data_IF_314256213985
#
_entry.id   IF_314256213985
#
_cell.length_a   1.000
_cell.length_b   1.000
_cell.length_c   1.000
_cell.angle_alpha   90.00
_cell.angle_beta   90.00
_cell.angle_gamma   90.00
#
_symmetry.space_group_name_H-M   'P 1'
#
loop_
_entity.id
_entity.type
_entity.pdbx_description
1 polymer ?
#
# COMPACT_ATOMS: atom_id res chain seq x y z
N UNK A 1 53.24 -20.65 1.70
CA UNK A 1 52.98 -21.22 2.95
C UNK A 1 52.72 -20.13 3.78
N UNK A 2 52.84 -19.13 3.92
CA UNK A 2 52.51 -17.75 5.00
C UNK A 2 51.38 -17.39 4.71
N UNK A 3 50.65 -17.41 3.56
CA UNK A 3 49.74 -16.38 3.47
C UNK A 3 48.28 -17.46 3.75
N UNK A 4 48.52 -19.19 3.06
CA UNK A 4 47.28 -20.17 3.71
C UNK A 4 47.42 -20.67 5.10
N UNK A 5 48.66 -20.36 5.76
CA UNK A 5 48.93 -20.59 6.55
C UNK A 5 47.79 -19.44 7.62
N UNK A 6 48.22 -18.21 7.12
CA UNK A 6 47.26 -16.78 7.69
C UNK A 6 46.13 -17.14 7.38
N UNK A 7 45.24 -17.90 6.34
CA UNK A 7 44.00 -17.48 5.97
C UNK A 7 43.48 -18.94 6.62
N UNK A 8 44.03 -20.08 6.90
CA UNK A 8 43.73 -21.18 7.99
C UNK A 8 43.62 -20.84 9.39
N UNK A 9 44.50 -19.78 9.96
CA UNK A 9 45.00 -19.48 11.67
C UNK A 9 43.66 -18.77 11.76
N UNK A 10 43.02 -17.98 10.75
CA UNK A 10 41.69 -17.26 11.01
C UNK A 10 40.38 -17.36 10.61
N UNK A 11 40.51 -18.42 10.05
CA UNK A 11 39.31 -19.19 9.38
C UNK A 11 38.92 -18.21 8.05
N UNK A 12 39.24 -17.30 7.59
CA UNK A 12 39.72 -16.21 6.70
C UNK A 12 38.96 -16.42 5.11
N UNK A 13 39.11 -18.11 4.87
CA UNK A 13 38.36 -18.54 3.76
C UNK A 13 37.03 -19.08 4.22
N UNK A 14 36.29 -19.59 5.06
CA UNK A 14 34.94 -19.58 5.46
C UNK A 14 34.56 -18.24 6.16
N UNK A 15 34.53 -17.51 6.74
CA UNK A 15 34.53 -16.30 7.04
C UNK A 15 33.63 -15.52 5.21
N UNK A 16 34.68 -15.79 4.40
CA UNK A 16 34.57 -14.79 3.51
C UNK A 16 33.35 -15.79 2.42
N UNK A 17 33.81 -16.80 2.40
CA UNK A 17 32.84 -18.05 1.86
C UNK A 17 31.36 -17.84 2.04
N UNK A 18 31.09 -17.96 3.58
CA UNK A 18 29.89 -17.41 4.23
C UNK A 18 29.34 -16.15 4.09
N UNK A 19 30.00 -15.15 4.17
CA UNK A 19 29.75 -13.79 3.53
C UNK A 19 28.91 -13.91 2.31
N UNK A 20 30.25 -14.29 1.44
CA UNK A 20 29.69 -14.53 -0.09
C UNK A 20 28.76 -15.47 -0.04
N UNK A 21 27.98 -16.75 0.15
CA UNK A 21 26.69 -17.33 0.39
C UNK A 21 25.56 -16.29 0.86
N UNK A 22 25.96 -16.00 1.88
CA UNK A 22 24.82 -14.44 3.00
C UNK A 22 24.47 -13.79 1.80
N UNK A 23 25.76 -12.79 1.01
CA UNK A 23 25.40 -11.92 0.07
C UNK A 23 24.30 -12.50 -1.05
N UNK A 24 24.92 -13.73 -1.60
CA UNK A 24 24.64 -14.08 -2.60
C UNK A 24 22.80 -14.69 -1.92
N UNK A 25 22.73 -15.25 -1.06
CA UNK A 25 21.36 -15.50 -0.28
C UNK A 25 20.27 -14.58 -0.05
N UNK A 26 20.49 -12.94 -0.04
CA UNK A 26 20.29 -11.87 -0.03
C UNK A 26 19.62 -11.55 -1.38
N UNK A 27 20.63 -11.54 -2.40
CA UNK A 27 20.63 -10.94 -3.81
C UNK A 27 19.21 -12.12 -4.20
N UNK A 28 19.32 -13.61 -4.06
CA UNK A 28 18.51 -14.23 -4.06
C UNK A 28 16.95 -14.06 -4.18
N UNK A 29 17.13 -13.59 -2.64
CA UNK A 29 15.93 -13.26 -1.78
C UNK A 29 14.80 -12.08 -2.51
N UNK A 30 15.91 -11.44 -3.22
CA UNK A 30 15.76 -9.86 -3.64
C UNK A 30 15.29 -9.81 -5.33
N UNK A 31 15.67 -11.20 -5.93
CA UNK A 31 14.80 -11.14 -6.89
C UNK A 31 14.15 -12.22 -7.24
N UNK A 32 13.62 -13.30 -5.98
CA UNK A 32 12.30 -13.60 -5.68
C UNK A 32 11.45 -12.64 -5.05
N UNK A 33 11.72 -11.98 -4.42
CA UNK A 33 10.93 -10.98 -4.40
C UNK A 33 10.20 -10.19 -5.20
N UNK A 34 11.51 -9.27 -5.98
CA UNK A 34 11.10 -8.64 -7.14
C UNK A 34 9.78 -9.86 -7.95
N UNK A 35 10.07 -10.90 -7.98
CA UNK A 35 8.61 -11.65 -9.29
C UNK A 35 7.54 -12.08 -8.36
N UNK A 36 7.92 -11.84 -6.88
CA UNK A 36 6.18 -12.11 -6.26
C UNK A 36 5.61 -11.07 -6.77
N UNK A 37 6.42 -9.65 -6.68
CA UNK A 37 5.67 -8.22 -6.49
C UNK A 37 5.06 -8.47 -7.99
N UNK A 38 5.89 -8.57 -9.12
CA UNK A 38 5.35 -8.52 -10.35
C UNK A 38 3.76 -9.87 -10.48
N UNK A 39 3.85 -10.84 -9.72
CA UNK A 39 2.68 -11.99 -9.67
C UNK A 39 1.84 -10.91 -9.00
N UNK A 40 1.92 -10.23 -7.80
CA UNK A 40 0.81 -9.56 -6.84
C UNK A 40 0.38 -8.62 -8.09
N UNK A 41 0.62 -7.69 -8.49
CA UNK A 41 0.60 -7.16 -9.88
C UNK A 41 0.13 -7.30 -10.68
N UNK A 42 0.18 -8.28 -11.28
CA UNK A 42 -0.65 -9.02 -12.01
C UNK A 42 -1.51 -9.47 -11.41
N UNK A 43 -2.04 -9.93 -10.31
CA UNK A 43 -2.84 -10.59 -9.66
C UNK A 43 -4.21 -9.27 -9.04
N UNK A 44 -3.64 -8.15 -8.70
CA UNK A 44 -3.82 -6.97 -8.19
C UNK A 44 -4.41 -6.23 -9.86
N UNK A 45 -4.34 -6.48 -11.05
CA UNK A 45 -4.94 -5.94 -12.44
C UNK A 45 -5.62 -6.85 -12.73
N UNK A 46 -6.12 -8.15 -12.28
CA UNK A 46 -6.99 -9.30 -12.45
C UNK A 46 -7.98 -9.74 -10.79
N UNK A 47 -7.20 -9.23 -9.92
CA UNK A 47 -7.72 -9.48 -8.94
C UNK A 47 -7.81 -7.85 -7.76
N UNK A 48 -8.86 -6.75 -7.87
CA UNK A 48 -8.61 -5.68 -7.08
C UNK A 48 -9.32 -6.02 -5.75
N UNK A 49 -9.41 -6.90 -5.20
CA UNK A 49 -9.26 -7.17 -3.52
C UNK A 49 -8.15 -7.55 -3.09
N UNK A 50 -6.98 -7.53 -3.43
CA UNK A 50 -5.40 -8.11 -3.27
C UNK A 50 -4.64 -7.24 -3.34
N UNK A 51 -4.89 -6.04 -3.55
CA UNK A 51 -3.94 -4.84 -3.74
C UNK A 51 -2.90 -4.44 -3.12
N UNK A 52 -3.12 -4.52 -1.37
CA UNK A 52 -2.39 -4.24 -0.48
C UNK A 52 -1.96 -5.29 0.77
N UNK A 53 -3.26 -6.13 0.20
CA UNK A 53 -3.15 -7.58 1.45
C UNK A 53 -2.18 -8.05 1.74
N UNK A 54 -1.25 -8.66 1.27
CA UNK A 54 -0.60 -9.67 1.66
C UNK A 54 0.92 -8.55 2.36
N UNK A 55 0.53 -6.94 1.84
CA UNK A 55 1.77 -6.24 2.28
C UNK A 55 1.47 -5.65 3.52
N UNK A 56 -0.49 -5.01 4.12
CA UNK A 56 -0.81 -4.73 4.97
C UNK A 56 -0.54 -5.84 6.00
N UNK A 57 -0.91 -7.35 5.74
CA UNK A 57 -0.54 -8.45 6.46
C UNK A 57 0.93 -8.18 7.07
N UNK A 58 1.81 -8.28 6.45
CA UNK A 58 3.28 -8.45 6.70
C UNK A 58 3.65 -7.48 7.64
N UNK A 59 3.07 -6.15 7.64
CA UNK A 59 3.19 -5.11 9.22
C UNK A 59 2.15 -5.85 9.72
N UNK A 60 1.49 -5.67 9.83
CA UNK A 60 0.31 -6.69 11.18
C UNK A 60 1.29 -8.00 11.99
N UNK A 61 1.87 -8.71 11.07
CA UNK A 61 2.72 -9.80 11.55
C UNK A 61 4.08 -8.86 12.32
N UNK A 62 4.82 -8.49 11.60
CA UNK A 62 5.75 -7.91 12.00
C UNK A 62 5.71 -7.14 13.88
N UNK A 63 4.68 -6.32 13.65
CA UNK A 63 4.43 -5.71 14.87
C UNK A 63 3.80 -6.62 16.17
N UNK A 64 3.00 -7.41 15.72
CA UNK A 64 2.69 -8.13 17.02
C UNK A 64 3.94 -9.23 17.00
N UNK A 65 4.61 -9.69 16.11
CA UNK A 65 5.65 -10.32 16.27
C UNK A 65 6.91 -9.14 17.25
N UNK A 66 6.92 -7.94 17.02
CA UNK A 66 7.72 -7.18 18.39
C UNK A 66 7.41 -6.90 19.84
N UNK A 67 6.06 -6.93 19.73
CA UNK A 67 5.39 -6.74 21.18
C UNK A 67 5.58 -8.02 21.61
N UNK A 68 5.56 -9.24 21.03
CA UNK A 68 6.18 -10.56 21.55
C UNK A 68 7.30 -10.92 21.45
N UNK A 69 8.31 -9.89 21.49
CA UNK A 69 9.72 -10.18 21.79
C UNK A 69 10.21 -10.86 20.81
N UNK A 70 9.96 -11.22 19.75
CA UNK A 70 10.38 -12.05 18.42
C UNK A 70 11.65 -11.86 18.28
N UNK A 71 13.09 -12.29 17.80
CA UNK A 71 14.31 -12.19 17.70
C UNK A 71 13.89 -11.72 16.12
N UNK A 72 15.16 -10.69 15.98
CA UNK A 72 15.23 -9.71 14.47
C UNK A 72 15.13 -11.20 13.26
N UNK A 73 15.98 -11.89 13.73
CA UNK A 73 16.33 -12.80 12.17
C UNK A 73 14.74 -13.62 12.17
N UNK A 74 13.76 -14.16 12.99
CA UNK A 74 12.70 -14.62 13.06
C UNK A 74 11.43 -13.78 12.55
N UNK A 75 11.64 -12.38 12.68
CA UNK A 75 11.05 -11.34 12.22
C UNK A 75 11.15 -11.29 11.00
N UNK A 76 12.19 -11.46 10.55
CA UNK A 76 12.32 -11.08 8.96
C UNK A 76 12.30 -12.39 8.16
N UNK A 77 12.14 -13.68 8.41
CA UNK A 77 11.20 -14.69 8.07
C UNK A 77 9.65 -14.61 8.03
N UNK A 78 8.99 -13.81 9.07
CA UNK A 78 7.53 -13.63 9.63
C UNK A 78 7.34 -12.79 8.26
N UNK A 79 7.97 -11.60 8.00
CA UNK A 79 8.19 -10.78 6.97
C UNK A 79 7.81 -11.49 5.84
N UNK A 80 8.41 -12.41 5.10
CA UNK A 80 8.24 -13.21 3.92
C UNK A 80 7.26 -14.13 4.15
N UNK A 81 7.81 -14.88 5.02
CA UNK A 81 6.23 -15.64 5.07
C UNK A 81 4.47 -14.95 4.93
N UNK A 82 4.59 -13.86 5.68
CA UNK A 82 3.59 -12.91 5.68
C UNK A 82 3.48 -12.32 4.35
N UNK A 83 4.46 -11.73 3.12
CA UNK A 83 4.09 -11.92 2.07
C UNK A 83 3.63 -12.94 1.34
N UNK A 84 4.32 -13.74 0.92
CA UNK A 84 3.74 -15.44 0.49
C UNK A 84 2.97 -16.13 1.06
N UNK A 85 2.20 -15.03 2.08
CA UNK A 85 0.81 -16.69 2.45
C UNK A 85 0.27 -16.76 1.88
N UNK A 86 -0.36 -15.78 0.87
CA UNK A 86 -1.36 -16.17 -0.42
C UNK A 86 -1.20 -16.64 -1.76
N UNK A 87 0.40 -16.74 -2.18
CA UNK A 87 0.91 -16.67 -3.48
C UNK A 87 0.44 -18.02 -4.11
N UNK A 88 -0.47 -19.08 -3.06
CA UNK A 88 -0.80 -20.38 -3.43
C UNK A 88 -2.50 -20.37 -4.31
N UNK A 89 -2.97 -18.70 -4.17
CA UNK A 89 -4.02 -18.53 -4.91
C UNK A 89 -3.69 -17.95 -6.80
N UNK A 90 -2.94 -18.25 -6.89
CA UNK A 90 -2.55 -18.44 -8.16
C UNK A 90 -3.09 -19.60 -8.98
N UNK A 91 -3.54 -20.77 -8.35
CA UNK A 91 -3.78 -21.71 -8.68
C UNK A 91 -5.62 -21.96 -8.73
N UNK A 92 -5.98 -20.86 -8.26
CA UNK A 92 -7.73 -20.87 -7.59
C UNK A 92 -8.20 -19.81 -9.10
N UNK A 93 -9.24 -20.39 -9.26
CA UNK A 93 -10.27 -20.18 -9.98
C UNK A 93 -10.42 -18.27 -10.06
N UNK A 94 -9.90 -17.20 -10.86
CA UNK A 94 -10.49 -15.82 -10.34
C UNK A 94 -11.83 -16.26 -10.33
N UNK A 95 -12.84 -16.87 -10.60
CA UNK A 95 -14.47 -16.08 -10.25
C UNK A 95 -15.06 -17.03 -8.73
N UNK A 96 -14.06 -17.96 -8.44
CA UNK A 96 -14.18 -18.12 -6.57
C UNK A 96 -13.34 -17.10 -5.79
N UNK A 97 -12.13 -16.43 -6.34
CA UNK A 97 -11.40 -15.61 -5.35
C UNK A 97 -11.84 -14.55 -5.62
N UNK A 98 -12.44 -13.81 -6.40
CA UNK A 98 -13.52 -12.80 -6.33
C UNK A 98 -15.03 -12.91 -6.75
N UNK A 99 -15.38 -14.09 -5.62
CA UNK A 99 -17.04 -14.19 -5.53
C UNK A 99 -17.62 -13.07 -5.06
N UNK A 100 -18.66 -11.79 -4.72
CA UNK A 100 -19.13 -11.79 -4.35
C UNK A 100 -20.57 -12.36 -3.15
N UNK A 101 -19.98 -12.84 -2.22
CA UNK A 101 -20.96 -13.96 -1.33
C UNK A 101 -19.86 -14.70 -0.90
N UNK A 102 -20.80 -15.60 -0.26
CA UNK A 102 -20.46 -16.68 0.60
C UNK A 102 -20.26 -18.05 -0.42
N UNK A 103 -18.76 -18.51 -0.49
CA UNK A 103 -18.54 -19.52 -0.93
C UNK A 103 -19.37 -20.83 -0.68
N UNK A 104 -19.71 -21.64 -2.33
CA UNK A 104 -20.38 -23.14 -1.97
C UNK A 104 -19.51 -23.98 -1.55
N UNK A 105 -19.43 -24.79 -0.42
CA UNK A 105 -18.54 -26.13 0.15
C UNK A 105 -17.78 -26.42 -0.69
N UNK A 106 -17.94 -26.55 -2.41
CA UNK A 106 -16.93 -27.12 -3.51
C UNK A 106 -16.14 -26.47 -3.90
N UNK A 107 -16.40 -24.49 -3.88
CA UNK A 107 -15.55 -23.76 -3.79
C UNK A 107 -14.77 -23.70 -2.89
N UNK A 108 -15.41 -23.73 -1.44
CA UNK A 108 -14.63 -23.54 -0.02
C UNK A 108 -13.58 -24.71 -0.38
N UNK A 109 -13.67 -26.01 -0.75
CA UNK A 109 -12.75 -26.82 -0.70
C UNK A 109 -11.60 -26.54 -1.59
N UNK A 110 -11.79 -25.72 -2.90
CA UNK A 110 -11.31 -25.45 -3.84
C UNK A 110 -10.21 -24.22 -3.36
N UNK A 111 -10.45 -23.38 -2.96
CA UNK A 111 -10.46 -22.00 -2.28
C UNK A 111 -9.02 -22.85 -0.98
N UNK A 112 -9.41 -23.95 -0.25
CA UNK A 112 -8.03 -24.21 0.67
C UNK A 112 -7.23 -24.48 -0.26
N UNK A 113 -7.14 -25.15 -1.06
CA UNK A 113 -5.80 -26.06 -1.89
C UNK A 113 -4.45 -25.02 -1.90
N UNK A 114 -4.82 -23.38 -1.77
CA UNK A 114 -4.22 -22.37 -2.13
C UNK A 114 -3.04 -22.34 -0.93
N UNK A 115 -3.02 -22.81 0.35
CA UNK A 115 -2.24 -22.85 1.35
C UNK A 115 -1.48 -24.17 0.70
N UNK A 116 -1.42 -25.46 0.32
CA UNK A 116 -0.79 -26.31 -0.19
C UNK A 116 0.31 -25.82 -1.38
N UNK A 117 -0.70 -25.11 -2.23
CA UNK A 117 0.30 -24.75 -3.65
C UNK A 117 0.88 -23.64 -2.69
N UNK A 118 0.58 -23.11 -2.43
CA UNK A 118 1.55 -21.74 -1.49
C UNK A 118 2.83 -22.61 -0.87
N UNK A 119 2.52 -23.99 -0.20
CA UNK A 119 3.96 -24.48 0.10
C UNK A 119 4.68 -25.10 -0.72
N UNK A 120 4.04 -25.64 -1.34
CA UNK A 120 4.91 -26.01 -3.13
C UNK A 120 5.58 -24.91 -3.53
N UNK A 121 5.56 -24.16 -3.66
CA UNK A 121 5.82 -22.88 -4.67
C UNK A 121 7.18 -22.22 -3.73
N UNK A 122 7.02 -21.94 -2.55
CA UNK A 122 7.40 -21.38 -1.42
C UNK A 122 8.53 -22.06 -1.12
N UNK A 123 8.53 -23.66 -1.09
CA UNK A 123 9.25 -24.42 -0.61
C UNK A 123 10.34 -24.22 -1.98
N UNK A 124 9.60 -24.67 -3.19
CA UNK A 124 11.21 -23.98 -4.46
C UNK A 124 11.47 -23.23 -4.16
N UNK A 125 11.07 -21.83 -3.82
CA UNK A 125 11.15 -20.48 -3.78
C UNK A 125 12.68 -20.33 -2.44
N UNK A 126 12.17 -20.97 -1.35
CA UNK A 126 13.32 -20.71 0.13
C UNK A 126 13.68 -21.89 1.11
N UNK A 127 13.93 -23.04 0.44
CA UNK A 127 14.39 -24.37 1.02
C UNK A 127 15.50 -24.09 1.00
N UNK A 128 16.44 -23.44 -0.02
CA UNK A 128 17.73 -23.67 1.08
C UNK A 128 18.14 -22.13 1.37
N UNK A 129 17.37 -21.28 2.09
CA UNK A 129 17.60 -19.90 2.36
C UNK A 129 16.62 -20.15 3.90
N UNK A 130 15.26 -19.95 3.82
CA UNK A 130 14.61 -20.20 4.75
C UNK A 130 13.65 -21.43 4.87
N UNK A 131 14.14 -22.78 5.38
CA UNK A 131 13.34 -23.89 5.08
C UNK A 131 12.15 -23.70 6.03
N UNK A 132 12.06 -22.80 7.41
CA UNK A 132 10.53 -22.71 8.35
C UNK A 132 9.49 -22.23 6.94
N UNK A 133 9.89 -21.14 6.16
CA UNK A 133 8.51 -20.58 5.40
C UNK A 133 7.77 -21.15 5.03
N UNK A 134 7.95 -22.03 4.32
CA UNK A 134 6.77 -23.07 3.80
C UNK A 134 6.13 -24.03 4.55
N UNK A 135 6.83 -23.79 5.89
CA UNK A 135 5.43 -24.36 7.06
C UNK A 135 4.95 -23.39 6.77
N UNK A 136 5.42 -22.31 7.86
CA UNK A 136 4.55 -21.19 8.47
C UNK A 136 3.53 -20.54 7.83
N UNK A 137 3.59 -21.05 6.06
CA UNK A 137 2.61 -20.15 4.87
C UNK A 137 1.49 -21.29 4.84
N UNK A 138 1.79 -22.93 5.07
CA UNK A 138 1.15 -23.96 4.76
C UNK A 138 0.17 -23.90 5.72
N UNK A 139 0.31 -23.66 7.05
CA UNK A 139 -0.55 -23.50 8.15
C UNK A 139 -1.12 -21.98 8.71
N UNK A 140 -1.39 -21.50 7.93
CA UNK A 140 -1.45 -20.11 8.26
C UNK A 140 -3.03 -20.23 8.87
N UNK A 141 -4.01 -21.10 7.91
CA UNK A 141 -5.04 -20.98 8.22
C UNK A 141 -5.49 -22.22 9.27
N UNK A 142 -4.66 -22.61 9.84
CA UNK A 142 -4.93 -23.62 10.78
C UNK A 142 -5.91 -23.01 12.25
N UNK A 143 -6.72 -23.42 12.79
CA UNK A 143 -6.79 -22.30 14.09
C UNK A 143 -6.59 -23.35 15.20
N UNK A 144 -6.68 -22.45 16.65
CA UNK A 144 -6.23 -22.76 17.48
C UNK A 144 -6.93 -24.08 18.27
N UNK A 145 -8.12 -24.13 17.82
CA UNK A 145 -9.01 -25.73 18.65
C UNK A 145 -8.60 -26.40 17.58
N UNK A 146 -7.97 -26.25 16.43
CA UNK A 146 -7.67 -27.36 15.07
C UNK A 146 -8.98 -27.62 14.51
N UNK A 147 -10.16 -26.61 14.44
CA UNK A 147 -10.92 -26.88 13.31
C UNK A 147 -10.82 -26.06 12.14
N UNK A 148 -9.44 -25.81 11.90
CA UNK A 148 -8.75 -24.80 10.79
C UNK A 148 -8.35 -26.34 9.53
N UNK A 149 -7.02 -25.46 8.64
CA UNK A 149 -7.11 -26.68 7.70
C UNK A 149 -5.81 -25.89 7.05
N UNK A 150 -4.69 -26.87 6.77
CA UNK A 150 -4.92 -28.26 6.00
C UNK A 150 -4.83 -29.13 6.75
N UNK A 151 -4.41 -29.67 7.77
CA UNK A 151 -4.41 -30.85 8.47
C UNK A 151 -5.32 -30.65 10.28
N UNK A 152 -5.63 -29.60 10.08
CA UNK A 152 -6.12 -29.84 11.87
C UNK A 152 -5.54 -29.33 12.59
N UNK A 153 -4.48 -28.87 12.31
CA UNK A 153 -3.15 -28.58 14.08
C UNK A 153 -3.56 -28.33 14.94
N UNK A 154 -3.52 -28.33 16.59
CA UNK A 154 -4.44 -27.72 17.13
C UNK A 154 -2.63 -26.65 18.44
N UNK A 155 -3.34 -25.85 18.95
CA UNK A 155 -2.23 -25.53 20.06
C UNK A 155 -0.98 -25.23 19.19
N UNK A 156 -0.20 -25.89 20.13
CA UNK A 156 1.32 -25.75 19.94
C UNK A 156 1.92 -26.62 19.06
N UNK A 157 0.71 -27.47 18.15
CA UNK A 157 1.17 -28.17 16.66
C UNK A 157 1.45 -27.27 15.85
N UNK A 158 0.45 -26.10 16.09
CA UNK A 158 0.63 -25.40 15.02
C UNK A 158 2.24 -24.06 15.32
N UNK A 159 2.91 -24.24 14.87
CA UNK A 159 3.85 -23.19 14.71
C UNK A 159 3.73 -21.61 15.13
N UNK A 160 4.33 -21.18 16.21
CA UNK A 160 3.84 -20.07 16.57
C UNK A 160 3.99 -18.78 14.95
N UNK A 161 4.58 -18.80 14.49
CA UNK A 161 4.68 -17.90 13.07
C UNK A 161 3.51 -18.01 12.53
N UNK A 162 2.86 -19.13 12.10
CA UNK A 162 1.94 -19.80 11.83
C UNK A 162 0.55 -18.86 12.45
N UNK A 163 0.72 -19.40 13.13
CA UNK A 163 -0.18 -18.10 14.89
C UNK A 163 -0.81 -17.04 14.44
N UNK A 164 0.60 -16.27 14.54
CA UNK A 164 1.07 -14.82 14.35
C UNK A 164 0.09 -14.08 12.76
N UNK A 165 0.62 -14.57 11.74
CA UNK A 165 0.15 -14.70 10.48
C UNK A 165 -1.42 -14.96 10.74
N UNK A 166 -2.25 -16.18 11.15
CA UNK A 166 -3.61 -16.17 11.22
C UNK A 166 -4.14 -14.56 11.58
N UNK A 167 -3.69 -14.21 12.73
CA UNK A 167 -4.53 -13.38 13.60
C UNK A 167 -4.34 -11.90 12.70
N UNK A 168 -3.24 -11.75 12.20
CA UNK A 168 -2.39 -10.71 10.90
C UNK A 168 -3.54 -10.73 9.97
N UNK A 169 -3.57 -11.86 9.30
CA UNK A 169 -4.64 -11.83 8.11
C UNK A 169 -6.12 -11.61 8.50
N UNK A 170 -6.31 -12.20 9.95
CA UNK A 170 -7.74 -11.58 9.82
C UNK A 170 -7.78 -10.30 9.99
N UNK A 171 -7.28 -9.64 10.63
CA UNK A 171 -6.83 -8.14 11.20
C UNK A 171 -7.12 -7.39 9.83
N UNK A 172 -6.28 -7.96 8.79
CA UNK A 172 -6.30 -6.94 7.38
C UNK A 172 -7.78 -7.49 6.90
N UNK A 173 -8.08 -8.71 6.71
CA UNK A 173 -9.44 -8.87 6.16
C UNK A 173 -10.75 -7.89 6.73
N UNK A 174 -10.60 -7.75 7.96
CA UNK A 174 -11.52 -6.75 8.82
C UNK A 174 -11.53 -5.70 8.78
N UNK A 175 -10.51 -5.01 8.74
CA UNK A 175 -10.24 -3.88 9.07
C UNK A 175 -9.67 -2.99 7.51
N UNK A 176 -9.07 -3.67 6.41
CA UNK A 176 -8.74 -2.74 5.01
C UNK A 176 -10.23 -3.18 4.12
N UNK A 177 -10.77 -1.60 3.64
CA UNK A 177 -11.51 -1.88 3.07
C UNK A 177 -11.65 -2.66 1.45
N UNK A 178 -12.90 -3.28 1.60
CA UNK A 178 -12.14 -4.12 0.34
C UNK A 178 -13.65 -4.15 -0.88
N UNK A 179 -13.50 -4.09 -1.68
CA UNK A 179 -14.19 -3.65 -2.83
C UNK A 179 -16.18 -4.40 -2.38
N UNK A 180 -15.85 -5.69 -1.56
CA UNK A 180 -17.05 -5.90 -1.59
C UNK A 180 -17.54 -5.89 0.37
N UNK A 181 -16.67 -5.69 1.15
CA UNK A 181 -17.14 -5.74 2.49
C UNK A 181 -16.75 -4.32 3.09
N UNK A 182 -17.45 -3.50 4.09
CA UNK A 182 -17.34 -2.26 4.46
C UNK A 182 -16.05 -2.78 5.51
N UNK A 183 -15.11 -1.99 6.09
CA UNK A 183 -14.67 -2.28 7.32
C UNK A 183 -15.22 -2.41 8.32
N UNK A 184 -15.33 -3.45 9.35
CA UNK A 184 -15.57 -3.04 10.76
C UNK A 184 -14.46 -1.81 11.67
N UNK A 185 -15.85 -1.55 12.54
CA UNK A 185 -14.77 -0.25 13.55
C UNK A 185 -13.95 -1.08 14.32
N UNK A 186 -12.85 -0.32 14.40
CA UNK A 186 -11.87 -0.84 15.83
C UNK A 186 -12.43 -1.38 16.79
N UNK A 187 -13.86 -1.03 17.51
CA UNK A 187 -14.84 -1.83 18.24
C UNK A 187 -14.71 -2.90 18.14
N UNK A 188 -15.40 -3.33 16.83
CA UNK A 188 -15.91 -4.39 16.55
C UNK A 188 -14.87 -5.29 15.65
N UNK A 189 -13.76 -5.06 15.28
CA UNK A 189 -12.58 -5.61 15.48
C UNK A 189 -11.52 -6.30 16.67
N UNK A 190 -11.77 -5.83 17.64
CA UNK A 190 -11.59 -5.83 18.87
C UNK A 190 -12.61 -6.97 19.43
N UNK A 191 -13.73 -6.69 19.41
CA UNK A 191 -14.95 -7.81 19.79
C UNK A 191 -14.42 -8.95 19.68
N UNK A 192 -14.33 -9.24 17.50
CA UNK A 192 -14.55 -9.77 16.88
C UNK A 192 -12.77 -10.87 17.27
N UNK A 193 -11.97 -10.10 17.36
CA UNK A 193 -10.42 -10.96 18.00
C UNK A 193 -10.59 -11.56 19.43
N UNK A 194 -11.33 -10.86 20.02
CA UNK A 194 -11.45 -11.31 22.18
C UNK A 194 -12.51 -12.60 21.45
N UNK A 195 -13.60 -12.66 20.79
CA UNK A 195 -14.20 -13.64 20.56
C UNK A 195 -14.16 -14.81 20.02
N UNK A 196 -13.36 -14.64 19.25
CA UNK A 196 -12.32 -16.12 18.91
C UNK A 196 -11.28 -16.68 18.84
N UNK A 197 -10.81 -15.84 20.50
CA UNK A 197 -9.73 -15.60 21.57
C UNK A 197 -9.78 -17.47 21.61
N UNK A 198 -8.51 -18.30 21.77
CA UNK A 198 -8.83 -19.68 22.16
C UNK A 198 -8.96 -20.66 21.62
N UNK A 199 -9.95 -19.99 20.20
CA UNK A 199 -10.82 -20.68 19.23
C UNK A 199 -10.03 -21.32 18.16
N UNK A 200 -10.21 -19.95 17.24
CA UNK A 200 -9.42 -19.53 15.70
C UNK A 200 -8.13 -19.06 16.38
N UNK A 201 -7.77 -18.64 16.87
CA UNK A 201 -6.67 -17.50 17.80
C UNK A 201 -6.13 -18.28 18.77
N UNK A 202 -4.48 -18.19 18.98
CA UNK A 202 -3.84 -17.85 19.62
C UNK A 202 -4.22 -16.66 20.87
N UNK A 203 -4.55 -16.99 22.07
CA UNK A 203 -4.89 -16.32 23.20
C UNK A 203 -3.62 -14.91 23.00
N UNK A 204 -1.95 -15.40 23.21
CA UNK A 204 -1.00 -14.90 23.23
C UNK A 204 -0.38 -13.68 22.39
N UNK A 205 -1.01 -14.19 21.30
CA UNK A 205 -0.97 -13.50 19.73
C UNK A 205 -2.50 -12.43 19.85
N UNK A 206 -3.11 -12.78 20.35
CA UNK A 206 -4.66 -11.64 20.12
C UNK A 206 -4.24 -10.82 21.50
N UNK A 207 -3.55 -11.26 22.89
CA UNK A 207 -3.30 -9.60 23.59
C UNK A 207 -1.98 -8.98 23.30
N UNK A 208 -1.20 -9.51 22.54
CA UNK A 208 -0.02 -8.55 21.53
C UNK A 208 -0.90 -7.71 20.00
N UNK A 209 -2.09 -8.41 19.68
CA UNK A 209 -2.70 -7.60 18.43
C UNK A 209 -3.17 -6.55 19.46
N UNK A 210 -4.11 -6.54 20.35
CA UNK A 210 -4.77 -5.89 20.83
C UNK A 210 -3.95 -4.59 21.78
N UNK A 211 -2.73 -5.14 22.01
CA UNK A 211 -1.57 -3.60 22.47
C UNK A 211 -1.26 -3.41 21.27
N UNK A 212 -1.06 -3.84 19.84
CA UNK A 212 -0.68 -2.62 18.74
C UNK A 212 -2.05 -1.86 18.34
N UNK A 213 -3.17 -2.67 18.29
CA UNK A 213 -4.24 -1.89 17.85
C UNK A 213 -4.72 -0.68 18.99
N UNK A 214 -4.19 -0.97 19.90
CA UNK A 214 -4.22 0.61 20.81
C UNK A 214 -3.41 1.42 21.02
N UNK A 215 -2.15 0.99 20.60
CA UNK A 215 -0.85 1.77 20.16
C UNK A 215 -0.70 2.53 19.04
N UNK A 216 -1.51 2.46 17.92
CA UNK A 216 -2.07 2.43 16.86
C UNK A 216 -3.18 3.31 15.87
N UNK A 217 -3.42 3.85 17.45
CA UNK A 217 -4.25 4.65 16.93
C UNK A 217 -3.27 6.72 16.69
N UNK A 218 -2.81 6.29 15.66
CA UNK A 218 -2.17 7.56 15.07
C UNK A 218 -0.63 7.04 15.26
N UNK A 219 0.30 7.33 13.72
CA UNK A 219 1.57 8.41 12.96
C UNK A 219 1.80 7.64 12.06
N UNK A 220 2.12 8.47 11.09
CA UNK A 220 2.94 8.32 9.04
C UNK A 220 4.09 7.65 9.55
N UNK A 221 5.08 8.42 11.16
CA UNK A 221 6.57 8.34 11.05
C UNK A 221 7.17 6.98 11.65
N UNK A 222 6.12 6.13 12.00
CA UNK A 222 7.09 4.60 12.73
C UNK A 222 7.60 3.45 11.78
N UNK A 223 7.37 4.29 9.91
CA UNK A 223 7.17 3.07 8.47
C UNK A 223 8.98 3.09 8.82
N UNK A 224 9.46 4.14 8.83
CA UNK A 224 11.03 4.41 8.33
C UNK A 224 11.76 4.21 9.42
N UNK A 225 11.82 3.96 10.67
CA UNK A 225 12.65 3.78 11.55
C UNK A 225 12.94 1.85 12.08
N UNK A 226 12.93 1.32 10.99
CA UNK A 226 13.29 -0.03 10.66
C UNK A 226 14.87 -0.48 10.33
N UNK A 227 15.64 -1.59 10.80
CA UNK A 227 16.46 -1.87 10.36
C UNK A 227 16.19 -3.08 9.74
N UNK A 228 14.84 -3.69 9.29
CA UNK A 228 14.56 -4.52 8.78
C UNK A 228 13.81 -3.71 7.19
N UNK A 229 14.77 -4.19 6.02
CA UNK A 229 13.87 -4.33 4.73
C UNK A 229 12.55 -4.21 4.79
N UNK A 230 11.98 -3.29 4.19
CA UNK A 230 10.32 -2.87 4.43
C UNK A 230 10.02 -2.22 2.47
N UNK A 231 9.21 -3.32 2.34
CA UNK A 231 8.54 -3.09 1.02
C UNK A 231 7.22 -1.96 0.76
N UNK A 232 7.06 -1.32 0.42
CA UNK A 232 5.61 -0.70 -0.08
C UNK A 232 5.30 -0.24 -1.15
N UNK A 233 3.77 -0.78 -1.44
CA UNK A 233 3.99 -0.01 -3.16
C UNK A 233 3.68 1.78 -3.34
N UNK A 234 3.89 2.04 -4.05
CA UNK A 234 4.37 3.89 -3.79
C UNK A 234 4.34 4.56 -5.50
N UNK A 235 4.35 5.80 -5.33
CA UNK A 235 4.26 6.50 -6.35
C UNK A 235 5.41 7.41 -6.54
N UNK A 236 5.93 7.32 -7.19
CA UNK A 236 7.11 8.28 -7.71
C UNK A 236 6.93 9.77 -8.79
N UNK A 237 7.27 10.99 -7.83
CA UNK A 237 6.92 11.85 -8.68
C UNK A 237 8.17 12.63 -8.65
N UNK A 238 8.67 13.03 -10.54
CA UNK A 238 9.34 13.55 -10.84
C UNK A 238 9.08 14.38 -11.14
N UNK A 239 9.34 15.70 -10.82
CA UNK A 239 9.64 16.94 -11.78
C UNK A 239 10.99 17.73 -12.29
N UNK A 240 10.64 17.98 -13.43
CA UNK A 240 12.11 18.52 -14.29
C UNK A 240 11.95 19.97 -14.45
N UNK A 241 12.22 20.76 -15.26
CA UNK A 241 12.21 21.86 -15.55
C UNK A 241 11.46 21.91 -16.87
N UNK A 242 11.38 20.38 -17.49
CA UNK A 242 10.34 20.09 -19.12
C UNK A 242 9.23 19.48 -18.44
N UNK A 243 9.13 18.62 -17.64
CA UNK A 243 8.06 17.63 -17.61
C UNK A 243 7.88 17.11 -16.20
N UNK A 244 6.13 17.01 -16.05
CA UNK A 244 6.81 15.61 -15.10
C UNK A 244 6.52 14.21 -15.14
N UNK A 245 7.21 13.56 -14.50
CA UNK A 245 7.04 12.21 -14.69
C UNK A 245 6.65 11.28 -13.77
N UNK A 246 5.50 10.49 -13.43
CA UNK A 246 5.00 9.74 -12.46
C UNK A 246 5.41 8.29 -12.71
N UNK A 247 5.69 7.37 -11.95
CA UNK A 247 5.81 6.00 -12.09
C UNK A 247 5.31 5.41 -10.62
N UNK A 248 4.99 4.17 -11.53
CA UNK A 248 3.97 3.62 -10.43
C UNK A 248 5.68 2.40 -9.76
N UNK A 249 4.94 1.91 -8.77
CA UNK A 249 5.61 0.61 -8.28
C UNK A 249 5.91 0.78 -6.66
N UNK A 250 7.10 -0.06 -6.45
CA UNK A 250 7.56 -0.13 -4.96
C UNK A 250 8.80 0.73 -4.32
N UNK A 251 8.55 0.89 -3.50
CA UNK A 251 9.84 1.91 -2.31
C UNK A 251 10.04 0.64 -1.58
N UNK A 252 11.58 0.61 -1.38
CA UNK A 252 12.04 -0.48 -0.86
C UNK A 252 12.44 0.22 0.22
N UNK A 253 12.68 0.16 1.41
CA UNK A 253 13.34 1.07 2.55
C UNK A 253 14.13 0.21 3.12
N UNK A 254 15.40 0.67 3.63
CA UNK A 254 16.30 0.05 4.62
C UNK A 254 16.97 0.99 5.30
N UNK A 255 17.37 1.28 6.76
CA UNK A 255 18.05 1.91 6.86
C UNK A 255 19.58 2.52 6.52
N UNK A 256 19.92 1.53 5.64
CA UNK A 256 20.96 1.28 4.89
C UNK A 256 20.89 1.69 3.32
N UNK A 257 20.34 1.54 3.08
CA UNK A 257 19.39 1.57 1.61
C UNK A 257 18.07 1.67 1.61
N UNK A 258 17.88 2.74 0.59
CA UNK A 258 16.81 2.96 0.26
C UNK A 258 16.61 3.16 -1.56
N UNK A 259 15.24 2.26 -2.24
CA UNK A 259 15.50 2.35 -3.58
C UNK A 259 13.92 2.61 -3.98
N UNK A 260 13.55 3.11 -5.02
CA UNK A 260 11.93 2.89 -5.73
C UNK A 260 12.47 2.10 -6.79
N UNK A 261 11.09 0.90 -7.09
CA UNK A 261 11.40 0.34 -8.62
C UNK A 261 10.07 0.36 -9.51
N UNK A 262 10.73 1.02 -10.42
CA UNK A 262 9.10 0.92 -11.41
C UNK A 262 8.95 0.07 -11.87
N UNK A 263 7.45 -0.27 -12.24
CA UNK A 263 6.43 -1.34 -12.39
C UNK A 263 6.09 -1.21 -13.65
N UNK A 264 6.35 0.53 -14.54
CA UNK A 264 5.73 0.45 -15.71
C UNK A 264 6.71 0.28 -16.69
N UNK A 265 7.05 -0.96 -17.19
CA UNK A 265 7.72 -1.81 -18.08
C UNK A 265 7.30 -1.45 -19.38
N UNK A 266 6.36 -0.07 -20.18
CA UNK A 266 6.00 0.16 -21.08
C UNK A 266 6.50 2.04 -21.45
N UNK A 267 6.82 2.07 -20.45
CA UNK A 267 7.31 3.64 -19.95
C UNK A 267 8.21 4.52 -20.55
N UNK A 268 8.54 5.71 -20.57
CA UNK A 268 9.96 6.13 -20.72
C UNK A 268 10.65 6.00 -19.61
N UNK A 269 11.95 5.51 -19.33
CA UNK A 269 12.48 5.76 -18.50
C UNK A 269 13.61 6.95 -18.28
N UNK A 270 13.41 7.92 -17.30
CA UNK A 270 13.94 9.15 -17.34
C UNK A 270 15.50 8.68 -16.69
N UNK A 271 16.70 8.12 -17.33
CA UNK A 271 17.85 8.01 -17.12
C UNK A 271 18.87 9.14 -16.73
N UNK A 272 18.54 10.41 -17.15
CA UNK A 272 18.73 11.70 -16.85
C UNK A 272 18.06 12.79 -16.27
N UNK A 273 18.51 12.79 -14.83
CA UNK A 273 17.72 13.61 -14.16
C UNK A 273 18.37 15.12 -13.74
N UNK A 274 19.23 15.84 -14.53
CA UNK A 274 20.52 16.96 -14.42
C UNK A 274 19.39 17.92 -14.20
N UNK A 275 18.13 18.00 -14.61
CA UNK A 275 17.27 18.94 -14.41
C UNK A 275 15.78 18.64 -13.60
N UNK A 276 15.94 17.97 -12.82
CA UNK A 276 15.22 17.99 -11.70
C UNK A 276 15.13 18.82 -11.10
N UNK A 277 13.76 19.26 -10.51
CA UNK A 277 13.75 20.12 -9.99
C UNK A 277 13.11 19.95 -8.11
N UNK A 278 12.20 18.78 -8.26
CA UNK A 278 11.64 18.06 -7.21
C UNK A 278 10.82 16.95 -7.17
N UNK A 279 11.50 16.42 -6.10
CA UNK A 279 10.90 14.44 -6.48
C UNK A 279 10.24 14.47 -5.14
N UNK A 280 8.93 13.99 -5.61
CA UNK A 280 8.00 13.14 -4.15
C UNK A 280 7.69 12.09 -4.44
N UNK A 281 7.55 11.56 -3.13
CA UNK A 281 7.15 9.91 -3.48
C UNK A 281 5.97 9.56 -2.27
N UNK A 282 4.98 9.13 -2.71
CA UNK A 282 3.74 9.04 -2.16
C UNK A 282 3.99 7.33 -1.73
N UNK A 283 3.81 6.86 -0.41
CA UNK A 283 3.64 5.27 -0.19
C UNK A 283 2.31 4.93 0.54
N UNK A 284 1.77 3.92 -0.45
CA UNK A 284 0.62 3.50 0.11
C UNK A 284 0.55 2.12 1.68
N UNK A 285 -0.24 2.30 2.70
CA UNK A 285 0.16 2.03 3.52
C UNK A 285 -1.70 1.66 4.35
N UNK A 286 -1.66 0.53 4.42
CA UNK A 286 -3.03 0.28 5.26
C UNK A 286 -4.71 1.16 4.44
N UNK A 287 -4.24 1.36 3.25
CA UNK A 287 -5.30 2.12 2.14
C UNK A 287 -5.06 3.35 2.45
N UNK A 288 -3.97 3.84 3.14
CA UNK A 288 -3.60 5.60 3.63
C UNK A 288 -2.27 5.70 2.60
N UNK A 289 -2.61 6.73 1.70
CA UNK A 289 -1.43 7.75 0.92
C UNK A 289 -0.48 8.38 1.85
N UNK A 290 1.00 8.33 1.98
CA UNK A 290 1.94 9.51 2.74
C UNK A 290 2.71 9.34 1.85
N UNK A 291 3.05 11.21 2.13
CA UNK A 291 4.18 11.54 1.06
C UNK A 291 4.90 11.88 1.66
N UNK A 292 5.74 12.21 1.18
CA UNK A 292 7.70 12.40 1.69
C UNK A 292 8.27 12.82 0.01
N UNK A 293 9.13 14.05 0.87
CA UNK A 293 9.73 14.43 -0.16
C UNK A 293 11.28 13.58 0.12
N UNK A 294 11.99 13.32 -1.17
CA UNK A 294 12.71 12.88 -1.16
C UNK A 294 13.84 13.08 -2.28
N UNK A 295 15.34 12.73 -2.17
CA UNK A 295 16.34 12.81 -3.42
C UNK A 295 16.16 12.03 -4.44
N UNK A 296 16.48 11.66 -5.20
CA UNK A 296 16.40 10.65 -6.48
C UNK A 296 17.75 10.25 -7.17
N UNK A 297 17.91 9.26 -7.46
CA UNK A 297 19.52 9.13 -8.24
C UNK A 297 18.64 7.75 -8.80
N UNK A 298 18.50 8.00 -10.56
CA UNK A 298 18.52 6.81 -11.47
C UNK A 298 20.09 5.79 -11.15
N UNK A 299 19.92 4.98 -11.14
CA UNK A 299 20.77 4.05 -10.98
C UNK A 299 20.51 2.63 -12.81
N UNK A 300 19.63 2.03 -12.32
CA UNK A 300 19.51 0.91 -14.12
C UNK A 300 17.82 1.89 -14.52
N UNK A 301 17.86 0.67 -15.59
CA UNK A 301 16.53 1.23 -16.13
C UNK A 301 15.29 1.04 -14.89
N UNK A 302 13.82 1.98 -14.65
CA UNK A 302 13.55 1.69 -14.00
C UNK A 302 13.13 1.82 -12.34
N UNK A 303 15.17 1.79 -11.79
CA UNK A 303 15.28 2.18 -10.51
C UNK A 303 16.31 3.26 -10.22
N UNK A 304 15.88 3.63 -9.35
CA UNK A 304 15.89 4.93 -8.61
C UNK A 304 16.20 4.45 -7.04
N UNK A 305 17.80 5.19 -6.91
CA UNK A 305 18.12 5.19 -5.26
C UNK A 305 17.07 6.22 -4.97
N UNK A 306 16.43 6.48 -3.61
CA UNK A 306 15.27 7.29 -2.45
C UNK A 306 16.86 7.72 -1.52
N UNK A 307 16.84 8.74 -1.81
CA UNK A 307 17.45 9.16 -0.30
C UNK A 307 16.96 10.70 0.44
N UNK A 308 17.09 10.97 1.62
CA UNK A 308 17.06 12.08 2.31
C UNK A 308 15.42 12.41 2.18
N UNK A 309 14.54 11.15 2.36
CA UNK A 309 13.42 11.26 2.84
C UNK A 309 12.35 12.09 4.08
N UNK A 310 12.06 13.09 3.41
CA UNK A 310 11.30 13.19 4.34
C UNK A 310 9.88 13.77 4.38
N UNK A 311 9.26 13.29 5.44
CA UNK A 311 7.83 13.49 5.74
C UNK A 311 7.42 15.05 5.27
N UNK A 312 6.20 14.86 4.14
CA UNK A 312 6.05 16.29 4.18
C UNK A 312 5.30 16.47 4.72
N UNK A 313 5.55 17.59 5.87
CA UNK A 313 4.10 17.83 7.47
C UNK A 313 3.05 18.03 6.20
N UNK A 314 2.08 17.42 7.36
CA UNK A 314 0.84 17.59 7.11
C UNK A 314 0.34 18.84 7.82
N UNK A 315 0.15 19.77 7.02
CA UNK A 315 -0.95 20.76 7.15
C UNK A 315 -2.12 19.94 6.46
N UNK A 316 -2.73 19.30 7.43
CA UNK A 316 -3.95 18.29 7.38
C UNK A 316 -5.02 18.42 6.53
N UNK A 317 -4.98 17.67 5.55
CA UNK A 317 -5.80 18.05 4.44
C UNK A 317 -6.09 16.18 3.54
N UNK A 318 -6.74 16.21 3.67
CA UNK A 318 -7.83 15.06 3.26
C UNK A 318 -8.42 15.87 1.09
N UNK A 319 -7.95 14.40 0.97
CA UNK A 319 -8.31 14.58 -0.62
C UNK A 319 -9.23 13.03 -1.74
N UNK A 320 -9.60 14.16 -1.95
CA UNK A 320 -11.23 13.22 -2.71
C UNK A 320 -11.03 13.50 -4.34
N UNK A 321 -11.65 11.80 -4.81
CA UNK A 321 -11.93 12.04 -6.53
C UNK A 321 -13.40 12.83 -6.60
N UNK A 322 -13.26 13.68 -7.29
CA UNK A 322 -15.04 14.51 -7.08
C UNK A 322 -14.82 14.72 -7.96
N UNK A 323 -15.70 14.78 -9.54
CA UNK A 323 -16.31 15.86 -10.63
C UNK A 323 -17.38 16.90 -10.06
N UNK A 324 -17.30 18.02 -9.85
CA UNK A 324 -17.57 19.04 -9.74
C UNK A 324 -17.50 20.15 -10.79
N UNK A 325 -18.70 20.86 -11.16
CA UNK A 325 -18.83 21.89 -12.40
C UNK A 325 -18.34 23.06 -11.69
N UNK A 326 -17.52 23.95 -11.62
CA UNK A 326 -16.70 25.42 -10.95
C UNK A 326 -16.71 25.76 -13.13
N UNK A 327 -16.61 27.51 -11.92
CA UNK A 327 -16.38 28.22 -12.87
C UNK A 327 -14.94 28.98 -12.10
N UNK A 328 -13.77 28.52 -13.08
CA UNK A 328 -12.74 30.28 -12.68
C UNK A 328 -12.72 31.12 -13.13
N UNK A 329 -12.84 32.34 -12.70
CA UNK A 329 -12.85 33.53 -12.66
C UNK A 329 -11.52 34.41 -12.63
N UNK A 330 -11.24 34.57 -13.83
CA UNK A 330 -9.59 35.70 -13.74
C UNK A 330 -9.67 37.00 -13.04
N UNK A 331 -8.63 37.79 -12.31
CA UNK A 331 -8.65 39.18 -12.00
C UNK A 331 -9.41 39.87 -12.97
N UNK A 332 -9.59 39.92 -14.04
CA UNK A 332 -10.10 40.48 -15.57
C UNK A 332 -11.03 40.41 -15.76
N UNK A 333 -11.95 39.36 -15.24
CA UNK A 333 -13.58 39.21 -14.92
C UNK A 333 -13.69 38.38 -15.85
N UNK A 334 -12.83 37.40 -17.13
CA UNK A 334 -13.22 36.48 -17.81
C UNK A 334 -13.47 35.41 -16.81
N UNK A 335 -14.76 34.91 -17.36
CA UNK A 335 -14.94 33.24 -16.28
C UNK A 335 -14.93 32.34 -17.47
N UNK A 336 -14.69 30.86 -17.18
CA UNK A 336 -14.62 29.85 -17.71
C UNK A 336 -15.04 28.50 -16.53
N UNK A 337 -15.59 27.57 -17.73
CA UNK A 337 -16.22 26.68 -16.62
C UNK A 337 -15.24 25.89 -16.60
N UNK A 338 -15.38 25.07 -15.62
CA UNK A 338 -13.97 23.86 -15.64
C UNK A 338 -14.83 22.53 -14.50
N UNK A 339 -14.18 21.50 -15.13
CA UNK A 339 -14.52 20.59 -14.24
C UNK A 339 -13.22 20.15 -13.42
N UNK A 340 -14.01 20.77 -11.92
CA UNK A 340 -12.56 19.92 -10.81
C UNK A 340 -13.06 17.95 -10.88
N UNK A 341 -12.06 17.91 -10.80
CA UNK A 341 -11.84 15.93 -10.95
C UNK A 341 -11.34 15.65 -9.43
N UNK A 342 -10.30 16.57 -8.75
CA UNK A 342 -10.02 15.77 -6.97
C UNK A 342 -10.34 17.40 -6.54
N UNK A 343 -10.78 17.50 -5.32
CA UNK A 343 -10.94 18.53 -4.34
C UNK A 343 -10.33 17.35 -3.28
N UNK A 344 -8.90 18.80 -2.52
CA UNK A 344 -9.15 18.43 -1.32
C UNK A 344 -8.90 19.90 -0.28
N UNK A 345 -8.27 20.19 1.07
CA UNK A 345 -8.46 20.93 1.45
C UNK A 345 -7.74 22.23 1.57
N UNK A 346 -6.55 22.50 0.69
CA UNK A 346 -5.83 23.30 0.19
C UNK A 346 -5.38 23.47 -1.62
N UNK A 347 -5.67 22.28 -2.17
CA UNK A 347 -6.23 22.61 -3.64
C UNK A 347 -6.93 22.04 -4.22
N UNK A 348 -7.12 21.49 -5.62
CA UNK A 348 -7.90 21.27 -6.29
C UNK A 348 -7.29 20.75 -7.64
N UNK A 349 -7.59 19.45 -8.25
CA UNK A 349 -7.57 19.24 -9.89
C UNK A 349 -8.57 19.82 -10.86
N UNK A 350 -8.57 20.53 -11.77
CA UNK A 350 -8.96 20.36 -12.60
C UNK A 350 -8.93 20.81 -14.05
N UNK A 351 -9.94 19.93 -14.84
CA UNK A 351 -9.76 19.94 -16.23
C UNK A 351 -10.02 20.86 -17.06
N UNK A 352 -9.14 21.63 -17.68
CA UNK A 352 -9.34 22.29 -19.22
C UNK A 352 -8.87 21.88 -20.45
N UNK A 353 -9.19 22.77 -21.25
CA UNK A 353 -8.82 22.48 -22.59
C UNK A 353 -7.38 23.03 -23.33
N UNK A 354 -6.89 22.44 -23.63
CA UNK A 354 -5.34 22.81 -24.17
C UNK A 354 -5.13 24.07 -25.09
N UNK A 355 -6.16 24.34 -25.83
CA UNK A 355 -5.96 25.60 -26.69
C UNK A 355 -6.46 26.63 -25.90
N UNK A 356 -6.60 26.59 -25.25
CA UNK A 356 -6.51 28.40 -23.83
C UNK A 356 -5.90 28.16 -22.97
N UNK A 357 -4.37 28.41 -22.49
CA UNK A 357 -3.45 27.87 -21.55
C UNK A 357 -3.79 28.97 -20.17
N UNK A 358 -4.02 28.53 -19.49
CA UNK A 358 -4.06 29.44 -18.07
C UNK A 358 -2.46 29.80 -17.42
N UNK A 359 -2.79 31.45 -17.54
CA UNK A 359 -1.80 32.22 -16.57
C UNK A 359 -0.95 31.29 -15.02
N UNK A 360 -0.21 30.89 -14.66
CA UNK A 360 0.53 30.77 -13.88
C UNK A 360 0.38 31.48 -12.92
N UNK A 361 0.93 32.77 -12.81
CA UNK A 361 1.30 33.98 -12.32
C UNK A 361 -0.13 34.83 -11.58
N UNK A 362 -1.15 34.45 -12.35
CA UNK A 362 -2.51 35.31 -11.82
C UNK A 362 -3.22 34.52 -10.73
N UNK A 363 -3.96 35.68 -9.93
CA UNK A 363 -4.76 35.19 -8.75
C UNK A 363 -5.98 35.43 -9.26
N UNK A 364 -7.00 34.00 -9.56
CA UNK A 364 -8.11 33.49 -9.63
C UNK A 364 -8.91 32.97 -8.31
N UNK A 365 -10.43 33.30 -8.96
CA UNK A 365 -11.30 33.14 -8.09
C UNK A 365 -12.17 31.47 -8.71
N UNK A 366 -11.91 30.78 -7.68
CA UNK A 366 -12.69 29.32 -8.60
C UNK A 366 -14.32 29.77 -7.57
N UNK A 367 -15.43 29.30 -8.27
CA UNK A 367 -16.71 29.14 -7.58
C UNK A 367 -17.23 27.47 -7.87
N UNK A 368 -16.96 27.00 -6.80
CA UNK A 368 -17.40 25.50 -7.10
C UNK A 368 -18.79 25.50 -6.44
N UNK A 369 -19.54 24.66 -7.61
CA UNK A 369 -21.10 24.64 -6.99
C UNK A 369 -21.24 22.38 -6.67
N UNK A 370 -21.45 22.63 -5.36
CA UNK A 370 -21.79 21.33 -4.71
C UNK A 370 -23.49 20.55 -4.92
N UNK A 371 -23.31 19.53 -4.81
CA UNK A 371 -24.26 18.56 -5.05
C UNK A 371 -25.57 18.52 -4.42
N UNK A 372 -25.44 19.40 -3.02
CA UNK A 372 -26.42 19.79 -2.20
C UNK A 372 -26.93 21.59 -2.70
N UNK A 373 -26.42 21.72 -3.71
CA UNK A 373 -26.61 23.86 -3.86
C UNK A 373 -25.77 24.20 -3.06
N UNK A 374 -25.25 24.32 -2.04
CA UNK A 374 -24.03 24.81 -1.82
C UNK A 374 -22.60 25.65 -2.61
N UNK A 375 -22.70 26.76 -2.36
CA UNK A 375 -21.75 26.98 -3.49
C UNK A 375 -19.95 27.62 -2.82
N UNK A 376 -19.16 27.71 -2.77
CA UNK A 376 -18.36 28.23 -1.99
C UNK A 376 -16.71 28.79 -3.09
N UNK A 377 -16.69 29.75 -2.98
CA UNK A 377 -15.65 30.25 -3.80
C UNK A 377 -14.10 30.60 -3.11
N UNK A 378 -13.26 29.67 -3.72
CA UNK A 378 -11.79 29.76 -3.47
C UNK A 378 -10.75 30.35 -3.94
N UNK A 379 -10.42 31.47 -3.77
CA UNK A 379 -9.14 32.03 -4.22
C UNK A 379 -7.80 31.37 -4.05
N UNK A 380 -7.18 31.65 -5.40
CA UNK A 380 -5.91 30.52 -5.75
C UNK A 380 -5.30 30.92 -6.64
N UNK A 381 -4.48 30.30 -7.14
CA UNK A 381 -3.28 30.27 -7.99
C UNK A 381 -3.14 28.90 -8.90
N UNK A 382 -2.58 28.85 -9.87
CA UNK A 382 -2.48 27.76 -10.96
C UNK A 382 -0.89 27.68 -10.63
N UNK A 383 -0.36 26.16 -9.73
CA UNK A 383 0.77 26.35 -9.51
C UNK A 383 1.34 24.80 -10.24
N UNK A 384 0.75 24.15 -11.09
CA UNK A 384 1.36 23.50 -12.04
C UNK A 384 0.27 22.65 -12.81
N UNK A 385 0.49 22.66 -13.98
CA UNK A 385 -0.55 21.56 -15.00
C UNK A 385 0.72 20.62 -15.34
N UNK A 386 -0.63 19.61 -16.25
CA UNK A 386 0.22 18.60 -17.14
C UNK A 386 -0.72 18.42 -18.48
N UNK A 387 -0.45 17.85 -19.76
CA UNK A 387 -1.56 17.62 -20.55
C UNK A 387 -1.78 16.05 -20.27
N UNK A 388 -3.06 15.54 -20.63
CA UNK A 388 -3.37 14.09 -20.15
C UNK A 388 -3.44 14.01 -21.42
N UNK A 389 -4.21 14.80 -22.80
CA UNK A 389 -4.21 14.16 -23.83
C UNK A 389 -3.83 15.21 -25.06
N UNK A 390 -4.11 15.22 -26.05
CA UNK A 390 -3.87 16.31 -27.52
C UNK A 390 -4.94 17.30 -26.83
N UNK A 391 -6.10 17.06 -26.53
CA UNK A 391 -7.14 18.30 -25.96
C UNK A 391 -7.36 18.55 -24.55
N UNK A 392 -6.68 18.29 -24.01
CA UNK A 392 -6.90 18.80 -22.46
C UNK A 392 -6.03 18.72 -21.41
N UNK A 393 -5.59 19.35 -20.80
CA UNK A 393 -4.67 19.38 -19.71
C UNK A 393 -5.57 19.36 -18.25
N UNK A 394 -4.63 18.72 -16.82
CA UNK A 394 -4.86 18.75 -15.66
C UNK A 394 -4.38 20.26 -14.58
N UNK A 395 -4.57 20.96 -14.34
CA UNK A 395 -4.08 22.05 -13.68
C UNK A 395 -4.73 21.78 -12.13
N UNK A 396 -2.99 22.03 -11.39
CA UNK A 396 -3.33 21.67 -9.61
C UNK A 396 -3.80 23.10 -9.77
N UNK A 397 -4.95 23.64 -8.94
CA UNK A 397 -5.18 25.23 -8.32
C UNK A 397 -5.34 25.29 -6.99
N UNK A 398 -4.15 26.03 -6.20
CA UNK A 398 -3.50 25.72 -5.13
C UNK A 398 -4.21 27.30 -4.13
N UNK A 399 -5.22 26.69 -3.04
CA UNK A 399 -5.68 27.89 -2.68
C UNK A 399 -5.03 28.73 -1.66
N UNK A 400 -5.48 29.91 -1.58
CA UNK A 400 -4.72 31.44 -1.16
C UNK A 400 -5.33 31.77 -0.48
N UNK A 401 -5.25 32.55 0.73
CA UNK A 401 -6.02 33.73 1.35
C UNK A 401 -6.92 33.11 1.11
N UNK A 402 -7.92 31.88 1.71
CA UNK A 402 -9.02 31.31 2.29
C UNK A 402 -8.98 31.43 3.92
N UNK A 403 -10.29 31.97 4.29
CA UNK A 403 -10.56 32.33 5.64
C UNK A 403 -11.04 30.88 6.32
N UNK A 404 -11.02 30.66 7.56
CA UNK A 404 -11.12 29.65 8.61
C UNK A 404 -12.57 28.95 7.79
N UNK A 405 -13.90 30.15 8.20
CA UNK A 405 -15.44 29.86 8.01
C UNK A 405 -15.34 28.76 6.24
N UNK A 406 -14.41 29.90 5.45
CA UNK A 406 -14.46 28.89 4.14
C UNK A 406 -13.89 27.99 4.00
N UNK A 407 -12.79 27.41 4.79
CA UNK A 407 -12.66 26.09 4.96
C UNK A 407 -12.75 25.12 5.68
N UNK A 408 -14.12 25.63 7.07
CA UNK A 408 -14.72 24.34 7.67
C UNK A 408 -15.66 23.98 6.80
N UNK A 409 -16.16 24.77 5.44
CA UNK A 409 -17.84 24.55 5.11
C UNK A 409 -17.07 23.58 3.64
N UNK A 410 -15.52 23.93 3.12
CA UNK A 410 -15.07 22.99 2.41
C UNK A 410 -15.11 21.62 3.17
N UNK A 411 -14.63 21.49 4.44
CA UNK A 411 -14.24 20.15 5.11
C UNK A 411 -15.62 19.59 4.80
N UNK A 412 -16.86 20.38 5.48
CA UNK A 412 -17.90 19.87 5.82
C UNK A 412 -18.31 19.37 4.30
N UNK A 413 -18.33 20.06 3.32
CA UNK A 413 -18.52 19.24 1.62
C UNK A 413 -17.93 18.15 1.51
N UNK A 414 -16.11 17.67 1.83
CA UNK A 414 -15.13 16.97 1.62
C UNK A 414 -16.11 15.39 2.64
N UNK A 415 -16.40 15.51 3.77
CA UNK A 415 -16.45 14.64 4.11
C UNK A 415 -18.19 14.10 4.04
N UNK A 416 -19.23 15.64 4.08
CA UNK A 416 -20.66 14.78 3.33
C UNK A 416 -20.42 13.73 2.20
N UNK A 417 -19.54 14.45 1.56
CA UNK A 417 -19.04 13.50 0.04
C UNK A 417 -18.69 11.87 0.04
N UNK A 418 -17.53 11.91 1.25
CA UNK A 418 -17.14 10.70 1.90
C UNK A 418 -18.21 9.59 2.60
N UNK A 419 -19.15 10.66 3.07
CA UNK A 419 -20.44 9.65 3.73
C UNK A 419 -20.97 9.62 2.60
N UNK A 420 -21.61 10.22 1.62
CA UNK A 420 -22.31 9.84 0.64
C UNK A 420 -22.04 8.65 -0.24
N UNK A 421 -20.77 8.88 -0.20
CA UNK A 421 -19.81 7.92 -1.37
C UNK A 421 -19.97 6.57 -0.87
N UNK A 422 -19.39 6.51 0.14
CA UNK A 422 -19.81 5.14 1.39
C UNK A 422 -21.21 5.20 1.44
N UNK A 423 -22.26 5.53 1.50
CA UNK A 423 -23.54 4.94 1.57
C UNK A 423 -24.27 4.81 -0.04
N UNK A 424 -23.55 4.96 -1.03
CA UNK A 424 -24.28 5.02 -2.15
C UNK A 424 -23.82 3.64 -2.94
N UNK A 425 -22.41 3.43 -2.83
CA UNK A 425 -21.73 2.24 -3.03
C UNK A 425 -22.35 1.13 -1.86
N UNK A 426 -23.21 1.14 -0.90
CA UNK A 426 -24.09 0.68 0.23
C UNK A 426 -25.45 0.58 -0.72
N UNK A 427 -26.00 0.93 -2.07
CA UNK A 427 -27.09 1.25 -2.35
C UNK A 427 -27.24 0.91 -3.49
N UNK A 428 -26.39 1.20 -4.38
CA UNK A 428 -26.06 0.93 -5.79
C UNK A 428 -26.31 -1.06 -5.89
N UNK A 429 -25.80 -1.53 -4.72
CA UNK A 429 -25.41 -3.07 -4.85
C UNK A 429 -27.09 -3.67 -4.60
N UNK A 430 -27.86 -2.31 -4.12
CA UNK A 430 -29.57 -3.00 -3.76
C UNK A 430 -30.37 -3.07 -5.09
N UNK A 431 -29.89 -2.29 -5.81
CA UNK A 431 -30.57 -2.19 -7.12
C UNK A 431 -29.92 -3.09 -8.23
N UNK A 432 -29.03 -3.49 -8.18
CA UNK A 432 -28.45 -4.48 -9.41
C UNK A 432 -28.85 -5.79 -8.77
N UNK A 433 -29.25 -6.06 -7.05
CA UNK A 433 -29.79 -7.76 -7.20
C UNK A 433 -31.18 -7.61 -7.34
N UNK A 434 -31.81 -6.48 -8.14
CA UNK A 434 -32.99 -7.07 -8.40
C UNK A 434 -33.50 -6.92 -9.54
N UNK A 435 -32.84 -6.58 -10.31
CA UNK A 435 -32.82 -6.69 -12.09
C UNK A 435 -32.03 -7.52 -13.20
N UNK A 436 -31.52 -8.66 -11.82
CA UNK A 436 -30.83 -10.10 -12.65
C UNK A 436 -31.65 -11.18 -12.18
#
# INVERSE_FOLDING_TARGET
MLLTSFLNRFNLFAIYSYALLKYNQIIAIERVFKFFIMIEDYLKNNLPSMRLHAFNVAYWTIEIAKKLNLPKDEREKLYYAALFHDIGKINVKNSIVNKEGPLTPEEYEEIKEHAEFGYVITRELFDNIYPDIPFWIKWHHENYDGSGYPEGLKKNEIPFPSRILRVANVIDVLHSPKSYKKPVTVKELVEELKRCTGKDFDPDVVDAALDVINERIVLPMDILKSNVEKIFPALLSLRTFRDVYNFNGYFVFNEKRSYFKSTDLNGNSVKDLWDLQSASLVVEIFNSMYEYEVEVIPVEEHTYIISNIRPMEKKNFISILWELEAELIAASGKSLNVKVKRLSGDYLLFAHDNSCPLDMSSLYKMKIKFEDGEELILNGIITYYYNASTNYAFYKYAFVNIGETTRDKLFKQIFKKQIYLRSFLKKDRWIKNKAG
#
